data_IF_751775281643
#
_entry.id   IF_751775281643
#
_cell.length_a   1.000
_cell.length_b   1.000
_cell.length_c   1.000
_cell.angle_alpha   90.00
_cell.angle_beta   90.00
_cell.angle_gamma   90.00
#
_symmetry.space_group_name_H-M   'P 1'
#
loop_
_entity.id
_entity.type
_entity.pdbx_description
1 polymer ?
#
# COMPACT_ATOMS: atom_id res chain seq x y z
N UNK A 1 -16.77 -26.14 -36.56
CA UNK A 1 -17.58 -26.60 -36.12
C UNK A 1 -16.93 -26.67 -34.44
N UNK A 2 -17.69 -26.50 -33.63
CA UNK A 2 -18.06 -25.68 -32.10
C UNK A 2 -18.25 -27.49 -31.20
N UNK A 3 -17.27 -27.91 -31.08
CA UNK A 3 -17.59 -29.09 -29.82
C UNK A 3 -17.88 -28.85 -28.65
N UNK A 4 -19.19 -29.37 -28.32
CA UNK A 4 -19.70 -28.97 -26.96
C UNK A 4 -19.21 -30.57 -26.31
N UNK A 5 -17.88 -30.56 -25.69
CA UNK A 5 -17.73 -31.45 -25.05
C UNK A 5 -17.30 -32.53 -23.80
N UNK A 6 -17.86 -31.00 -23.10
CA UNK A 6 -17.73 -30.94 -21.86
C UNK A 6 -18.67 -29.98 -20.96
N UNK A 7 -20.39 -30.93 -21.05
CA UNK A 7 -21.47 -30.08 -20.40
C UNK A 7 -21.54 -31.60 -18.83
N UNK A 8 -20.69 -30.76 -17.80
CA UNK A 8 -21.23 -31.76 -17.11
C UNK A 8 -23.22 -32.37 -16.81
N UNK A 9 -23.07 -33.76 -16.35
CA UNK A 9 -24.03 -34.45 -16.22
C UNK A 9 -24.96 -33.76 -14.50
N UNK A 10 -26.21 -33.32 -15.49
CA UNK A 10 -26.56 -32.93 -14.16
C UNK A 10 -26.95 -33.50 -12.73
N UNK A 11 -26.42 -34.81 -12.66
CA UNK A 11 -26.42 -35.46 -11.06
C UNK A 11 -24.67 -35.14 -10.98
N UNK A 12 -23.75 -34.50 -11.76
CA UNK A 12 -22.41 -33.89 -11.64
C UNK A 12 -22.62 -32.60 -10.64
N UNK A 13 -23.40 -31.73 -11.27
CA UNK A 13 -23.44 -30.60 -10.68
C UNK A 13 -24.25 -30.91 -9.01
N UNK A 14 -25.24 -31.41 -9.23
CA UNK A 14 -26.20 -31.58 -8.02
C UNK A 14 -25.38 -32.27 -6.98
N UNK A 15 -24.76 -33.19 -7.13
CA UNK A 15 -23.70 -33.75 -6.19
C UNK A 15 -22.31 -32.95 -5.88
N UNK A 16 -21.93 -31.87 -6.71
CA UNK A 16 -20.87 -31.18 -6.42
C UNK A 16 -21.74 -30.09 -5.54
N UNK A 17 -22.61 -29.87 -5.49
CA UNK A 17 -23.41 -28.51 -5.08
C UNK A 17 -23.84 -29.13 -3.65
N UNK A 18 -24.36 -30.52 -3.12
CA UNK A 18 -24.53 -30.80 -2.31
C UNK A 18 -23.21 -31.44 -1.39
N UNK A 19 -22.43 -31.92 -1.98
CA UNK A 19 -20.93 -31.94 -1.49
C UNK A 19 -20.43 -30.70 -0.77
N UNK A 20 -20.39 -29.41 -1.32
CA UNK A 20 -20.05 -28.19 -1.09
C UNK A 20 -21.25 -27.58 0.38
N UNK A 21 -22.62 -27.94 -0.35
CA UNK A 21 -23.09 -27.70 1.13
C UNK A 21 -22.89 -28.09 2.13
N UNK A 22 -22.68 -29.41 2.25
CA UNK A 22 -22.39 -30.50 3.35
C UNK A 22 -21.60 -29.95 4.31
N UNK A 23 -20.07 -29.52 3.24
CA UNK A 23 -18.66 -29.37 3.90
C UNK A 23 -18.90 -27.67 4.22
N UNK A 24 -19.65 -26.82 3.65
CA UNK A 24 -20.11 -25.84 4.38
C UNK A 24 -20.63 -25.79 5.81
N UNK A 25 -21.83 -26.61 5.66
CA UNK A 25 -22.69 -26.76 7.02
C UNK A 25 -21.80 -27.45 7.97
N UNK A 26 -20.59 -28.25 7.53
CA UNK A 26 -19.96 -28.68 8.94
C UNK A 26 -18.84 -28.06 9.27
N UNK A 27 -18.69 -27.06 8.44
CA UNK A 27 -17.31 -26.01 8.73
C UNK A 27 -17.81 -25.11 9.46
N UNK A 28 -19.18 -24.42 9.05
CA UNK A 28 -20.00 -24.01 10.01
C UNK A 28 -20.40 -24.18 11.00
N UNK A 29 -21.03 -25.57 11.13
CA UNK A 29 -21.22 -25.91 13.04
C UNK A 29 -19.68 -26.04 13.71
N UNK A 30 -18.68 -26.67 13.49
CA UNK A 30 -17.41 -26.60 14.06
C UNK A 30 -16.91 -24.99 14.43
N UNK A 31 -17.10 -24.11 13.12
CA UNK A 31 -17.23 -22.81 14.19
C UNK A 31 -17.64 -22.04 14.94
N UNK A 32 -18.40 -22.24 14.73
CA UNK A 32 -19.98 -22.13 15.69
C UNK A 32 -19.94 -22.97 17.35
N UNK A 33 -19.26 -23.89 17.08
CA UNK A 33 -18.98 -24.36 18.83
C UNK A 33 -18.17 -23.79 19.04
N UNK A 34 -16.93 -24.00 18.27
CA UNK A 34 -15.67 -23.25 18.72
C UNK A 34 -15.56 -21.95 19.16
N UNK A 35 -16.66 -21.03 18.68
CA UNK A 35 -17.10 -19.87 18.52
C UNK A 35 -17.68 -19.40 20.16
N UNK A 36 -18.68 -20.54 20.53
CA UNK A 36 -19.48 -20.35 21.75
C UNK A 36 -18.28 -20.52 23.01
N UNK A 37 -17.57 -21.63 22.78
CA UNK A 37 -16.71 -22.25 23.61
C UNK A 37 -15.72 -21.06 24.36
N UNK A 38 -15.10 -20.73 22.85
CA UNK A 38 -13.78 -19.19 23.04
C UNK A 38 -14.70 -18.37 23.49
N UNK A 39 -15.80 -17.66 23.11
CA UNK A 39 -16.54 -16.72 23.96
C UNK A 39 -16.98 -16.80 25.36
N UNK A 40 -17.37 -18.18 26.01
CA UNK A 40 -17.22 -18.11 27.51
C UNK A 40 -15.67 -18.66 27.88
N UNK A 41 -14.34 -18.84 27.49
CA UNK A 41 -13.37 -18.89 27.95
C UNK A 41 -12.41 -18.36 27.42
N UNK A 42 -12.61 -16.99 26.46
CA UNK A 42 -11.61 -15.85 25.76
C UNK A 42 -12.69 -14.89 26.01
N UNK A 43 -11.12 -13.54 27.30
CA UNK A 43 -11.63 -12.78 27.18
C UNK A 43 -11.70 -11.51 26.03
N UNK A 44 -12.80 -10.99 25.89
CA UNK A 44 -12.94 -9.88 24.76
C UNK A 44 -11.79 -8.95 23.96
N UNK A 45 -10.52 -8.80 25.23
CA UNK A 45 -9.17 -8.40 24.99
C UNK A 45 -8.31 -8.77 24.22
N UNK A 46 -8.67 -10.59 24.55
CA UNK A 46 -7.62 -11.27 23.51
C UNK A 46 -8.31 -11.79 21.93
N UNK A 47 -9.45 -11.52 22.17
CA UNK A 47 -10.26 -11.48 20.66
C UNK A 47 -10.08 -10.22 19.83
N UNK A 48 -9.75 -9.52 20.60
CA UNK A 48 -9.62 -7.64 19.79
C UNK A 48 -8.65 -8.06 19.46
N UNK A 49 -7.34 -8.84 20.41
CA UNK A 49 -6.01 -8.75 19.85
C UNK A 49 -5.52 -9.52 19.18
N UNK A 50 -6.55 -10.66 18.93
CA UNK A 50 -6.27 -11.71 17.88
C UNK A 50 -6.94 -11.65 16.17
N UNK A 51 -8.03 -10.48 16.53
CA UNK A 51 -8.31 -9.76 14.76
C UNK A 51 -7.68 -8.75 14.46
N UNK A 52 -6.64 -7.61 15.91
CA UNK A 52 -6.51 -6.91 15.20
C UNK A 52 -4.70 -7.55 14.28
N UNK A 53 -4.13 -8.50 14.90
CA UNK A 53 -2.93 -9.29 14.84
C UNK A 53 -3.45 -10.29 13.16
N UNK A 54 -4.82 -10.88 12.72
CA UNK A 54 -4.97 -11.44 12.06
C UNK A 54 -5.69 -10.29 10.74
N UNK A 55 -6.27 -9.72 10.99
CA UNK A 55 -6.40 -8.36 9.97
C UNK A 55 -4.87 -7.29 9.70
N UNK A 56 -3.83 -7.61 10.82
CA UNK A 56 -2.61 -6.89 10.24
C UNK A 56 -1.67 -7.96 8.82
N UNK A 57 -2.32 -9.20 9.23
CA UNK A 57 -1.35 -10.09 8.65
C UNK A 57 -2.41 -10.04 6.56
N UNK A 58 -3.50 -9.91 6.68
CA UNK A 58 -4.64 -9.60 5.71
C UNK A 58 -4.73 -8.12 5.06
N UNK A 59 -3.84 -7.12 6.02
CA UNK A 59 -3.28 -5.84 5.76
C UNK A 59 -2.70 -5.96 3.96
N UNK A 60 -3.76 -5.18 3.37
CA UNK A 60 -3.27 -4.72 2.13
C UNK A 60 -2.06 -4.27 1.93
N UNK A 61 -0.86 -4.78 1.13
CA UNK A 61 0.27 -4.77 0.51
C UNK A 61 0.22 -3.23 0.56
N UNK A 62 0.58 -1.91 0.70
CA UNK A 62 0.37 -0.51 0.76
C UNK A 62 0.59 -0.46 -1.07
N UNK A 63 -0.16 -0.12 -1.54
CA UNK A 63 0.20 -0.04 -2.96
C UNK A 63 1.12 1.21 -2.80
N UNK A 64 2.31 1.10 -2.75
CA UNK A 64 3.21 2.04 -2.63
C UNK A 64 3.99 2.46 -4.42
N UNK A 65 3.70 3.46 -4.88
CA UNK A 65 4.31 3.74 -6.25
C UNK A 65 5.11 4.44 -5.65
N UNK A 66 6.35 4.06 -6.06
CA UNK A 66 7.82 4.68 -5.88
C UNK A 66 8.14 5.14 -7.43
N UNK A 67 8.46 6.76 -7.73
CA UNK A 67 8.72 7.10 -9.12
C UNK A 67 10.09 7.58 -8.93
N UNK A 68 10.84 7.09 -9.73
CA UNK A 68 12.58 7.36 -9.67
C UNK A 68 12.90 8.25 -11.18
N UNK A 69 13.17 9.70 -10.41
CA UNK A 69 13.70 11.21 -11.74
C UNK A 69 14.45 10.67 -11.56
N UNK A 70 15.82 10.59 -12.48
CA UNK A 70 17.22 10.51 -12.37
C UNK A 70 17.49 12.55 -13.37
N UNK A 71 18.52 12.76 -12.90
CA UNK A 71 19.43 13.72 -13.13
C UNK A 71 19.48 14.42 -14.67
N UNK A 72 19.87 13.27 -15.21
CA UNK A 72 20.37 13.07 -16.63
C UNK A 72 19.13 12.23 -17.53
N UNK A 73 18.64 12.46 -18.63
CA UNK A 73 18.62 11.26 -19.70
C UNK A 73 19.29 11.14 -20.34
N UNK A 74 19.95 10.13 -20.51
CA UNK A 74 21.51 10.12 -21.48
C UNK A 74 21.96 11.59 -21.42
N UNK A 75 22.36 12.11 -22.91
CA UNK A 75 23.28 13.37 -22.41
C UNK A 75 22.58 14.64 -21.87
N UNK A 76 21.05 14.43 -22.09
CA UNK A 76 20.08 16.19 -21.47
C UNK A 76 20.30 15.62 -20.51
N UNK A 77 20.11 17.13 -19.42
CA UNK A 77 19.33 17.22 -18.23
C UNK A 77 17.54 16.64 -18.19
N UNK A 78 17.29 16.04 -17.25
CA UNK A 78 15.72 15.92 -17.46
C UNK A 78 15.66 16.87 -16.56
N UNK A 79 13.88 17.12 -17.80
CA UNK A 79 13.04 18.30 -17.00
C UNK A 79 12.18 18.13 -15.68
N UNK A 80 11.66 16.88 -15.52
CA UNK A 80 10.92 16.72 -14.76
C UNK A 80 12.40 16.46 -13.57
N UNK A 81 13.68 16.16 -13.34
CA UNK A 81 14.25 16.90 -12.56
C UNK A 81 14.45 17.92 -11.99
N UNK A 82 14.98 19.18 -13.18
CA UNK A 82 14.64 20.64 -12.59
C UNK A 82 13.40 20.78 -12.25
N UNK A 83 12.13 20.55 -12.81
CA UNK A 83 11.01 21.07 -12.01
C UNK A 83 11.02 20.64 -10.65
N UNK A 84 11.20 19.29 -10.74
CA UNK A 84 11.11 18.30 -8.63
C UNK A 84 12.09 19.49 -8.18
N UNK A 85 13.11 19.83 -8.09
CA UNK A 85 13.89 20.54 -7.71
C UNK A 85 13.27 22.21 -7.39
N UNK A 86 12.55 22.89 -8.46
CA UNK A 86 12.04 23.93 -8.26
C UNK A 86 11.21 23.29 -7.15
N UNK A 87 10.64 22.82 -7.50
CA UNK A 87 9.33 22.81 -6.72
C UNK A 87 9.68 22.05 -5.02
N UNK A 88 10.15 21.41 -5.05
CA UNK A 88 11.00 20.77 -3.64
C UNK A 88 11.58 21.50 -3.21
N UNK A 89 12.02 23.09 -3.43
CA UNK A 89 13.03 24.29 -3.09
C UNK A 89 11.88 24.74 -2.32
N UNK A 90 10.61 24.93 -2.73
CA UNK A 90 9.66 25.71 -2.34
C UNK A 90 8.68 24.88 -1.05
N UNK A 91 9.13 23.54 -0.58
CA UNK A 91 8.39 22.88 0.14
C UNK A 91 9.72 22.48 1.48
N UNK A 92 10.44 23.60 1.16
CA UNK A 92 11.82 23.29 2.96
C UNK A 92 10.73 23.76 3.81
N UNK A 93 11.10 23.32 5.10
CA UNK A 93 10.28 23.01 5.95
C UNK A 93 11.75 22.96 7.15
N UNK A 94 11.26 23.49 8.56
CA UNK A 94 12.13 23.52 9.60
C UNK A 94 12.72 22.31 10.22
N UNK A 95 11.99 20.88 9.40
CA UNK A 95 12.38 19.62 9.68
C UNK A 95 13.27 19.35 9.13
N UNK A 96 13.80 19.67 7.86
CA UNK A 96 15.02 19.37 7.27
C UNK A 96 16.12 19.27 7.82
N UNK A 97 17.07 18.41 7.93
CA UNK A 97 18.48 18.48 8.63
C UNK A 97 19.51 19.31 7.77
N UNK A 98 19.50 18.81 6.79
CA UNK A 98 20.60 19.90 5.69
C UNK A 98 19.98 20.35 4.32
N UNK A 99 20.59 21.46 4.30
CA UNK A 99 20.11 22.22 3.40
C UNK A 99 21.25 23.08 2.68
N UNK A 100 21.40 22.95 1.30
CA UNK A 100 22.00 23.67 0.50
C UNK A 100 22.03 25.31 0.30
N UNK A 101 22.86 25.76 0.54
CA UNK A 101 23.44 27.30 0.50
C UNK A 101 23.89 27.55 -0.46
N UNK A 102 23.90 28.40 -1.29
CA UNK A 102 24.61 29.01 -2.11
C UNK A 102 24.43 30.46 -2.62
N UNK A 103 24.88 31.68 -3.04
CA UNK A 103 24.88 32.85 -3.47
C UNK A 103 26.05 33.13 -4.23
N UNK A 104 25.78 33.58 -5.20
CA UNK A 104 26.81 33.82 -6.43
C UNK A 104 27.49 35.35 -6.03
N UNK A 105 28.78 35.53 -6.44
CA UNK A 105 29.88 36.72 -6.10
C UNK A 105 28.35 37.76 -6.48
N UNK A 106 27.94 38.05 -7.08
CA UNK A 106 27.06 39.63 -7.74
C UNK A 106 25.41 39.46 -7.58
N UNK A 107 25.04 38.54 -7.07
CA UNK A 107 23.31 38.24 -6.75
C UNK A 107 23.39 38.61 -5.49
N UNK A 108 22.16 39.48 -4.77
CA UNK A 108 21.85 40.02 -3.66
C UNK A 108 20.78 38.80 -2.94
N UNK A 109 20.56 38.02 -3.75
CA UNK A 109 19.76 37.03 -3.22
C UNK A 109 20.39 35.29 -2.93
N UNK A 110 20.25 34.86 -1.60
CA UNK A 110 20.81 33.34 -1.37
C UNK A 110 19.75 32.53 -1.97
N UNK A 111 20.43 31.70 -2.85
CA UNK A 111 19.89 30.50 -3.04
C UNK A 111 19.54 29.47 -1.82
N UNK A 112 18.66 28.94 -1.50
CA UNK A 112 18.22 27.76 -0.77
C UNK A 112 17.68 26.65 -1.36
N UNK A 113 18.40 25.39 -1.37
CA UNK A 113 17.81 24.16 -1.89
C UNK A 113 18.20 23.42 -1.08
N UNK A 114 17.61 21.74 -1.55
CA UNK A 114 17.57 20.61 -0.66
C UNK A 114 18.74 19.81 -0.90
N UNK A 115 19.54 19.11 0.26
CA UNK A 115 20.38 18.71 0.07
C UNK A 115 19.72 17.25 -0.81
N UNK A 116 21.37 16.99 -1.76
CA UNK A 116 20.79 15.58 -2.33
C UNK A 116 20.96 14.17 -1.08
N UNK A 117 19.68 13.95 -0.97
CA UNK A 117 19.62 12.61 -0.23
C UNK A 117 19.01 13.09 0.66
N UNK A 118 18.24 13.94 0.98
CA UNK A 118 17.27 14.79 1.70
C UNK A 118 16.03 13.97 2.06
N UNK A 119 15.02 13.69 2.45
CA UNK A 119 13.74 13.53 2.46
C UNK A 119 13.02 14.22 2.72
N UNK A 120 11.75 14.16 1.83
CA UNK A 120 11.14 15.80 2.03
C UNK A 120 9.88 14.96 2.28
N UNK A 121 9.28 15.46 2.91
CA UNK A 121 7.18 15.02 3.53
C UNK A 121 6.25 16.28 2.73
N UNK A 122 5.71 15.91 2.08
CA UNK A 122 4.88 16.37 1.64
C UNK A 122 3.08 15.70 1.42
N UNK A 123 2.09 16.76 1.10
CA UNK A 123 0.35 15.79 1.33
C UNK A 123 -0.36 17.33 0.21
N UNK A 124 -0.90 15.84 -1.02
CA UNK A 124 -1.02 16.35 -2.32
C UNK A 124 -2.24 15.53 -2.54
N UNK A 125 -3.38 16.14 -2.38
CA UNK A 125 -4.55 16.14 -2.15
C UNK A 125 -4.83 14.76 -1.61
N UNK A 126 -4.99 15.02 0.05
CA UNK A 126 -5.11 13.93 1.14
C UNK A 126 -3.87 12.03 0.44
N UNK A 127 -2.65 12.90 -0.11
CA UNK A 127 -1.63 11.29 -0.25
C UNK A 127 -0.74 12.19 -0.11
N UNK A 128 -0.45 11.32 0.94
CA UNK A 128 1.17 11.51 1.95
C UNK A 128 2.19 11.08 0.72
N UNK A 129 3.42 11.78 0.23
CA UNK A 129 4.61 11.98 -0.60
C UNK A 129 5.46 12.13 0.54
N UNK A 130 6.81 11.19 0.34
CA UNK A 130 7.80 10.78 1.19
C UNK A 130 9.47 10.81 -0.36
#
# INVERSE_FOLDING_TARGET
>A
MFSINNIPSTTAVFSTYTAFTASAMLVRSVVSEVQTIAGQVIPEQLRKLLLSKLGSLCSNPSSQMTLLINEYDGYCVNELYEASETYLAKKITALMERLKVSKAPRDNKVTVTIHKGEKVFDEYEGIELK
#
